data_IF_178799973021
#
_entry.id   IF_178799973021
#
_cell.length_a   1.000
_cell.length_b   1.000
_cell.length_c   1.000
_cell.angle_alpha   90.00
_cell.angle_beta   90.00
_cell.angle_gamma   90.00
#
_symmetry.space_group_name_H-M   'P 1'
#
loop_
_entity.id
_entity.type
_entity.pdbx_description
1 polymer ?
#
# COMPACT_ATOMS: atom_id res chain seq x y z
N UNK A 1 67.10 13.68 46.99
CA UNK A 1 66.83 13.73 45.38
C UNK A 1 65.05 12.99 45.36
N UNK A 2 64.41 13.38 45.53
CA UNK A 2 62.94 12.49 45.29
C UNK A 2 62.91 13.04 43.94
N UNK A 3 62.51 11.90 43.40
CA UNK A 3 61.82 12.41 41.72
C UNK A 3 60.63 12.11 41.71
N UNK A 4 59.72 13.45 41.08
CA UNK A 4 58.47 13.47 40.98
C UNK A 4 57.64 12.41 39.93
N UNK A 5 57.51 11.39 39.96
CA UNK A 5 56.51 10.41 38.77
C UNK A 5 55.20 11.30 38.66
N UNK A 6 55.32 11.68 37.41
CA UNK A 6 53.77 13.03 37.10
C UNK A 6 53.14 11.53 36.83
N UNK A 7 51.67 11.22 36.97
CA UNK A 7 50.84 10.07 36.63
C UNK A 7 50.31 10.54 35.52
N UNK A 8 49.91 10.66 34.43
CA UNK A 8 49.25 11.26 33.41
C UNK A 8 48.30 9.98 33.19
N UNK A 9 47.20 10.55 33.98
CA UNK A 9 46.10 9.50 33.74
C UNK A 9 45.27 9.94 32.93
N UNK A 10 45.24 9.21 31.29
CA UNK A 10 44.70 9.44 30.14
C UNK A 10 43.15 8.48 30.24
N UNK A 11 42.84 9.42 30.53
CA UNK A 11 41.22 9.55 30.27
C UNK A 11 40.68 8.75 28.78
N UNK A 12 40.46 7.81 28.72
CA UNK A 12 39.95 7.32 27.54
C UNK A 12 38.19 7.19 27.81
N UNK A 13 37.79 8.47 27.15
CA UNK A 13 36.42 8.49 26.91
C UNK A 13 35.87 7.87 26.12
N UNK A 14 35.63 6.39 26.38
CA UNK A 14 34.52 5.71 25.55
C UNK A 14 33.30 5.93 25.55
N UNK A 15 33.49 6.76 24.00
CA UNK A 15 32.10 7.38 23.21
C UNK A 15 30.96 5.79 22.76
N UNK A 16 30.62 5.53 23.43
CA UNK A 16 29.28 4.39 23.12
C UNK A 16 28.65 4.59 22.49
N UNK A 17 28.48 4.72 21.09
CA UNK A 17 27.63 5.06 19.95
C UNK A 17 26.78 3.71 20.31
N UNK A 18 25.91 4.14 21.15
CA UNK A 18 24.27 3.39 20.94
C UNK A 18 23.82 3.60 19.25
N UNK A 19 24.51 2.92 18.47
CA UNK A 19 23.74 2.58 17.44
C UNK A 19 22.36 2.01 18.01
N UNK A 20 21.24 2.78 17.88
CA UNK A 20 19.81 2.47 18.00
C UNK A 20 19.66 1.72 17.03
N UNK A 21 19.12 0.18 17.38
CA UNK A 21 18.57 -0.98 16.08
C UNK A 21 17.28 0.61 15.61
N UNK A 22 17.44 0.65 15.18
CA UNK A 22 15.51 1.08 14.29
C UNK A 22 14.80 -0.12 14.34
N UNK A 23 14.21 -0.10 15.04
CA UNK A 23 13.48 -1.23 14.99
C UNK A 23 12.00 -1.14 13.81
N UNK A 24 12.61 -1.90 12.97
CA UNK A 24 11.92 -2.25 11.71
C UNK A 24 10.11 -2.04 11.78
N UNK A 25 9.59 -1.24 11.66
CA UNK A 25 8.30 -1.33 11.41
C UNK A 25 7.43 -2.08 10.07
N UNK A 26 6.79 -2.86 11.05
CA UNK A 26 6.49 -3.82 9.75
C UNK A 26 4.72 -3.48 9.38
N UNK A 27 4.29 -3.01 8.66
CA UNK A 27 2.65 -2.85 8.11
C UNK A 27 2.35 -3.79 7.69
N UNK A 28 0.98 -4.12 7.56
CA UNK A 28 -0.44 -5.33 6.97
C UNK A 28 -0.50 -4.90 5.87
N UNK A 29 0.01 -5.08 4.66
CA UNK A 29 -0.60 -4.90 3.56
C UNK A 29 -1.56 -6.27 2.96
N UNK A 30 -3.09 -5.86 2.55
CA UNK A 30 -3.95 -6.93 2.01
C UNK A 30 -4.49 -6.58 1.08
N UNK A 31 -4.79 -7.63 -0.05
CA UNK A 31 -5.31 -7.83 -1.21
C UNK A 31 -6.07 -9.39 -1.35
N UNK A 32 -6.88 -8.93 -2.71
CA UNK A 32 -7.77 -10.16 -2.72
C UNK A 32 -7.58 -11.07 -3.80
N UNK A 33 -6.18 -10.63 -4.65
CA UNK A 33 -5.92 -10.62 -5.76
C UNK A 33 -4.96 -12.57 -5.52
N UNK A 34 -4.35 -13.34 -6.36
CA UNK A 34 -3.40 -14.17 -5.98
C UNK A 34 -1.95 -13.77 -5.94
N UNK A 35 -1.39 -14.38 -5.00
CA UNK A 35 0.01 -14.28 -4.41
C UNK A 35 1.08 -15.09 -5.25
N UNK A 36 0.59 -16.38 -6.42
CA UNK A 36 1.31 -17.47 -6.72
C UNK A 36 1.28 -16.48 -7.91
N UNK A 37 2.42 -17.03 -8.90
CA UNK A 37 2.59 -16.90 -10.27
C UNK A 37 1.57 -18.13 -10.81
N UNK A 38 1.00 -17.36 -12.17
CA UNK A 38 0.42 -18.50 -13.70
C UNK A 38 1.25 -19.65 -13.86
N UNK A 39 0.92 -20.04 -14.52
CA UNK A 39 1.82 -21.08 -15.46
C UNK A 39 2.36 -20.58 -16.47
N UNK A 40 2.69 -19.52 -16.88
CA UNK A 40 3.70 -18.73 -17.72
C UNK A 40 4.73 -18.23 -16.83
N UNK A 41 4.47 -18.02 -15.44
CA UNK A 41 5.56 -17.26 -14.23
C UNK A 41 5.16 -16.02 -14.03
N UNK A 42 4.17 -15.39 -14.64
CA UNK A 42 4.15 -13.61 -14.41
C UNK A 42 3.22 -14.13 -13.13
N UNK A 43 3.09 -12.83 -12.18
CA UNK A 43 2.14 -12.67 -11.53
C UNK A 43 0.80 -12.04 -11.65
N UNK A 44 -0.47 -11.83 -11.01
CA UNK A 44 -1.30 -10.71 -11.27
C UNK A 44 -0.64 -9.46 -10.91
N UNK A 45 -1.25 -8.45 -11.65
CA UNK A 45 -0.03 -6.93 -12.20
C UNK A 45 -0.74 -6.27 -10.37
N UNK A 46 -2.00 -6.65 -10.16
CA UNK A 46 -2.28 -5.79 -8.62
C UNK A 46 -1.46 -6.44 -7.53
N UNK A 47 -1.21 -7.74 -7.85
CA UNK A 47 -0.44 -8.13 -6.74
C UNK A 47 1.13 -7.27 -6.71
N UNK A 48 1.80 -7.64 -7.78
CA UNK A 48 2.94 -7.19 -8.48
C UNK A 48 2.81 -5.53 -7.96
N UNK A 49 2.24 -4.88 -8.39
CA UNK A 49 1.78 -3.45 -7.24
C UNK A 49 2.36 -3.01 -6.24
N UNK A 50 1.73 -4.40 -5.38
CA UNK A 50 2.19 -4.06 -3.72
C UNK A 50 3.72 -4.59 -3.39
N UNK A 51 4.05 -5.79 -4.65
CA UNK A 51 5.04 -6.26 -3.92
C UNK A 51 6.01 -5.40 -4.33
N UNK A 52 5.85 -4.47 -5.25
CA UNK A 52 7.21 -3.31 -5.92
C UNK A 52 6.83 -2.21 -4.84
N UNK A 53 6.15 -2.12 -4.05
CA UNK A 53 5.86 -0.83 -2.77
C UNK A 53 7.11 -1.38 -1.89
N UNK A 54 6.53 -2.93 -1.37
CA UNK A 54 7.26 -3.87 -0.53
C UNK A 54 8.83 -3.39 -1.03
N UNK A 55 9.03 -4.60 -1.78
CA UNK A 55 10.73 -4.39 -2.47
C UNK A 55 11.20 -2.99 -2.54
N UNK A 56 10.46 -1.63 -3.19
CA UNK A 56 11.46 -0.65 -2.98
C UNK A 56 11.58 -0.16 -1.47
N UNK A 57 10.41 -0.08 -0.84
CA UNK A 57 10.69 0.18 0.81
C UNK A 57 11.69 -0.56 1.39
N UNK A 58 12.45 -1.50 1.11
CA UNK A 58 12.88 -2.53 1.81
C UNK A 58 14.20 -2.23 1.16
N UNK A 59 14.55 -1.86 -0.10
CA UNK A 59 15.68 -1.20 -0.80
C UNK A 59 16.49 0.02 -0.16
N UNK A 60 15.11 1.16 -0.01
CA UNK A 60 15.60 2.02 0.45
C UNK A 60 15.85 2.25 1.86
N UNK A 61 15.98 0.90 2.68
CA UNK A 61 16.40 0.67 4.22
C UNK A 61 15.87 1.68 4.69
N UNK A 62 14.74 2.09 4.99
CA UNK A 62 14.17 3.47 5.69
C UNK A 62 13.56 2.57 6.98
N UNK A 63 13.42 1.72 7.54
CA UNK A 63 12.96 0.97 8.66
C UNK A 63 11.87 0.83 8.57
N UNK A 64 10.86 0.28 7.78
CA UNK A 64 9.72 -0.07 7.44
C UNK A 64 9.87 -1.58 6.31
N UNK A 65 9.09 -2.22 7.29
CA UNK A 65 8.84 -3.60 6.62
C UNK A 65 7.91 -3.82 5.91
N UNK A 66 7.16 -4.08 4.77
CA UNK A 66 5.43 -4.68 4.29
C UNK A 66 5.32 -6.11 4.48
N UNK A 67 4.57 -6.78 5.45
CA UNK A 67 4.18 -7.98 5.27
C UNK A 67 2.67 -8.24 4.32
N UNK A 68 2.85 -9.02 2.84
CA UNK A 68 1.78 -8.88 1.84
C UNK A 68 0.93 -10.31 2.27
N UNK A 69 -0.70 -9.81 2.64
CA UNK A 69 -1.09 -10.70 2.73
C UNK A 69 -2.39 -10.98 1.55
N UNK A 70 -1.69 -11.74 0.22
CA UNK A 70 -2.49 -11.40 -0.77
C UNK A 70 -3.65 -12.90 -0.36
N UNK A 71 -4.49 -12.63 -1.89
CA UNK A 71 -5.88 -14.07 -1.78
C UNK A 71 -6.83 -14.36 -0.44
N UNK A 72 -7.40 -12.64 -0.08
CA UNK A 72 -7.88 -12.63 0.72
C UNK A 72 -7.31 -13.49 2.17
N UNK A 73 -6.31 -13.41 2.61
CA UNK A 73 -6.05 -14.64 3.71
C UNK A 73 -5.88 -13.40 5.11
N UNK A 74 -5.90 -12.15 4.73
CA UNK A 74 -6.18 -11.44 6.33
C UNK A 74 -7.73 -10.63 6.31
N UNK A 75 -8.00 -10.13 5.10
CA UNK A 75 -9.29 -9.71 5.12
C UNK A 75 -10.22 -10.27 3.66
N UNK A 76 -11.67 -10.15 3.89
CA UNK A 76 -12.32 -10.28 2.68
C UNK A 76 -12.35 -8.97 1.63
N UNK A 77 -12.52 -9.49 0.77
CA UNK A 77 -12.74 -7.90 -0.83
C UNK A 77 -13.43 -6.40 -0.11
N UNK A 78 -14.63 -6.94 -0.13
CA UNK A 78 -15.46 -5.56 1.06
C UNK A 78 -15.20 -5.43 2.68
N UNK A 79 -14.47 -6.25 3.22
CA UNK A 79 -14.81 -6.13 4.59
C UNK A 79 -12.79 -5.33 5.02
N UNK A 80 -11.86 -4.66 3.81
CA UNK A 80 -10.70 -4.26 3.68
C UNK A 80 -11.01 -2.91 4.74
N UNK A 81 -12.03 -1.92 4.17
CA UNK A 81 -11.87 -0.60 4.42
C UNK A 81 -12.08 -0.28 6.16
N UNK A 82 -13.12 -0.94 6.89
CA UNK A 82 -13.08 -1.05 7.89
C UNK A 82 -11.61 -1.15 8.87
N UNK A 83 -11.15 -2.20 8.70
CA UNK A 83 -9.97 -2.10 9.18
C UNK A 83 -8.45 -1.18 9.20
N UNK A 84 -8.66 -0.66 7.86
CA UNK A 84 -8.01 0.70 7.71
C UNK A 84 -8.61 1.90 8.69
N UNK A 85 -9.62 2.04 8.28
CA UNK A 85 -9.81 3.33 9.05
C UNK A 85 -9.75 2.88 10.57
N UNK A 86 -9.76 1.89 10.93
CA UNK A 86 -9.32 1.82 12.79
C UNK A 86 -8.05 1.23 13.25
N UNK A 87 -6.87 1.21 11.94
CA UNK A 87 -5.43 0.95 12.61
C UNK A 87 -5.27 -0.33 12.66
N UNK A 88 -6.19 -1.27 11.96
CA UNK A 88 -5.95 -2.58 12.16
C UNK A 88 -5.14 -3.25 10.84
N UNK A 89 -5.22 -2.63 10.07
CA UNK A 89 -4.84 -2.91 8.37
C UNK A 89 -4.07 -1.04 7.95
N UNK A 90 -2.78 -1.66 7.46
CA UNK A 90 -1.94 -0.86 7.25
C UNK A 90 -1.95 -0.46 5.83
N UNK A 91 -2.57 -0.96 5.03
CA UNK A 91 -2.17 -0.79 3.84
C UNK A 91 -3.07 -1.50 3.06
N UNK A 92 -4.02 -1.45 2.02
CA UNK A 92 -4.84 -2.35 1.56
C UNK A 92 -4.71 -1.62 -0.18
N UNK A 93 -4.71 -2.87 -1.20
CA UNK A 93 -4.99 -2.41 -2.51
C UNK A 93 -6.55 -3.38 -2.76
N UNK A 94 -7.36 -2.55 -3.13
CA UNK A 94 -8.83 -3.38 -3.52
C UNK A 94 -9.83 -2.65 -4.40
N UNK A 95 -10.44 -2.48 -5.06
CA UNK A 95 -11.35 -1.59 -6.02
C UNK A 95 -12.16 -0.78 -4.64
N UNK A 96 -12.30 0.75 -5.32
CA UNK A 96 -12.75 1.41 -3.94
C UNK A 96 -14.12 1.79 -3.71
N UNK A 97 -14.89 0.98 -5.14
CA UNK A 97 -16.58 0.86 -4.74
C UNK A 97 -16.88 -0.38 -3.88
N UNK A 98 -16.14 -1.48 -3.20
CA UNK A 98 -16.28 -2.48 -2.09
C UNK A 98 -16.48 -1.41 -1.07
N UNK A 99 -15.74 -0.43 -0.55
CA UNK A 99 -16.40 0.32 0.23
C UNK A 99 -17.25 1.40 -0.09
N UNK A 100 -18.08 1.32 -0.79
CA UNK A 100 -19.94 2.06 -1.23
C UNK A 100 -20.52 2.25 -0.41
N UNK A 101 -20.84 0.96 0.85
CA UNK A 101 -21.75 0.63 1.50
C UNK A 101 -20.97 2.23 3.00
N UNK A 102 -19.90 2.82 2.69
CA UNK A 102 -19.55 3.54 3.64
C UNK A 102 -19.79 4.86 3.45
N UNK A 103 -19.16 4.99 1.91
CA UNK A 103 -19.40 6.21 1.30
C UNK A 103 -19.90 5.36 -0.01
N UNK A 104 -20.91 6.05 -0.77
CA UNK A 104 -21.63 5.57 -1.90
C UNK A 104 -21.09 6.20 -2.89
N UNK A 105 -20.50 7.18 -2.75
CA UNK A 105 -19.68 7.86 -3.98
C UNK A 105 -18.99 7.43 -4.43
N UNK A 106 -17.68 6.40 -3.74
CA UNK A 106 -17.23 5.33 -4.39
C UNK A 106 -17.36 4.31 -5.30
N UNK A 107 -18.87 4.45 -5.37
CA UNK A 107 -19.55 3.17 -6.92
C UNK A 107 -19.07 4.28 -7.97
N UNK A 108 -18.74 5.49 -7.81
CA UNK A 108 -18.48 5.98 -9.17
C UNK A 108 -17.29 5.70 -10.02
N UNK A 109 -16.65 4.87 -9.27
CA UNK A 109 -14.94 4.14 -9.68
C UNK A 109 -15.40 3.14 -10.53
N UNK A 110 -16.39 2.39 -10.28
CA UNK A 110 -16.68 0.95 -10.84
C UNK A 110 -17.79 1.54 -12.39
N UNK A 111 -18.09 2.40 -12.09
CA UNK A 111 -19.02 2.75 -13.39
C UNK A 111 -18.89 2.40 -14.80
N UNK A 112 -19.08 1.74 -15.17
CA UNK A 112 -19.45 1.39 -16.87
C UNK A 112 -19.52 3.02 -17.85
N UNK A 113 -18.37 2.39 -18.43
CA UNK A 113 -17.82 4.07 -19.47
C UNK A 113 -17.27 5.18 -18.64
N UNK A 114 -16.98 5.04 -17.49
CA UNK A 114 -16.34 6.29 -16.63
C UNK A 114 -15.14 6.13 -17.30
N UNK A 115 -14.30 5.06 -17.45
CA UNK A 115 -13.29 5.69 -18.16
C UNK A 115 -13.21 4.97 -19.61
N UNK A 116 -13.07 5.66 -20.58
CA UNK A 116 -12.55 4.89 -21.99
C UNK A 116 -11.60 4.04 -22.29
N UNK A 117 -10.39 4.73 -21.90
CA UNK A 117 -9.14 4.81 -22.50
C UNK A 117 -7.88 5.03 -21.51
N UNK A 118 -6.65 4.33 -21.38
CA UNK A 118 -5.68 4.71 -20.70
C UNK A 118 -5.30 6.37 -20.54
N UNK A 119 -5.66 7.03 -21.37
CA UNK A 119 -5.52 8.40 -21.14
C UNK A 119 -6.32 9.30 -20.48
N UNK A 120 -7.58 8.48 -20.95
CA UNK A 120 -9.08 9.53 -20.19
C UNK A 120 -8.69 9.00 -18.77
N UNK A 121 -8.47 7.78 -17.89
CA UNK A 121 -7.93 7.64 -16.78
C UNK A 121 -7.07 8.55 -15.99
N UNK A 122 -5.73 8.63 -16.72
CA UNK A 122 -5.04 10.11 -16.43
C UNK A 122 -5.52 11.08 -15.90
N UNK A 123 -6.71 11.74 -17.12
CA UNK A 123 -7.70 13.03 -16.65
C UNK A 123 -8.77 12.85 -15.71
N UNK A 124 -9.36 11.59 -15.40
CA UNK A 124 -9.81 11.54 -14.37
C UNK A 124 -9.36 11.44 -13.50
N UNK A 125 -8.10 10.71 -13.07
CA UNK A 125 -7.20 10.93 -11.74
C UNK A 125 -6.98 12.63 -11.59
N UNK A 126 -6.92 12.85 -12.11
CA UNK A 126 -6.58 14.60 -12.04
C UNK A 126 -7.90 15.53 -11.80
N UNK A 127 -9.18 14.90 -12.22
CA UNK A 127 -10.51 15.69 -11.72
C UNK A 127 -10.84 16.02 -10.56
N UNK A 128 -11.38 17.23 -10.82
CA UNK A 128 -12.42 17.71 -9.27
C UNK A 128 -12.81 16.40 -8.41
N UNK A 129 -13.76 15.77 -9.29
CA UNK A 129 -14.08 14.53 -9.06
C UNK A 129 -13.55 13.59 -7.94
N UNK A 130 -12.47 13.26 -8.40
CA UNK A 130 -11.36 12.22 -7.71
C UNK A 130 -10.73 12.90 -6.68
N UNK A 131 -10.38 14.44 -6.80
CA UNK A 131 -10.18 15.34 -5.58
C UNK A 131 -11.08 15.43 -4.61
N UNK A 132 -12.30 15.41 -4.71
CA UNK A 132 -13.14 14.91 -3.80
C UNK A 132 -13.24 13.59 -2.96
N UNK A 133 -13.13 12.81 -4.05
CA UNK A 133 -12.85 11.25 -3.68
C UNK A 133 -12.06 10.97 -2.62
N UNK A 134 -10.68 11.67 -3.29
CA UNK A 134 -9.59 11.50 -1.97
C UNK A 134 -9.61 12.20 -0.66
N UNK A 135 -10.59 13.71 -0.86
CA UNK A 135 -10.57 14.15 0.18
C UNK A 135 -11.38 13.17 1.45
N UNK A 136 -12.65 12.85 0.70
CA UNK A 136 -13.60 11.82 1.97
C UNK A 136 -12.14 10.60 2.83
N UNK A 137 -11.46 10.17 1.70
CA UNK A 137 -10.73 9.27 2.07
C UNK A 137 -9.65 9.71 3.31
N UNK A 138 -9.39 10.42 2.66
CA UNK A 138 -8.28 11.55 3.80
C UNK A 138 -9.34 11.77 5.05
N UNK A 139 -10.13 12.29 5.14
CA UNK A 139 -11.09 12.60 6.17
C UNK A 139 -11.46 11.68 7.05
N UNK A 140 -11.36 10.27 6.36
CA UNK A 140 -11.51 8.86 6.66
C UNK A 140 -10.34 8.48 7.59
N UNK A 141 -8.92 9.48 7.72
CA UNK A 141 -7.79 8.61 8.18
C UNK A 141 -7.11 7.92 7.22
N UNK A 142 -7.74 7.46 5.87
CA UNK A 142 -7.03 6.75 4.74
C UNK A 142 -6.21 7.86 3.91
N UNK A 143 -5.18 7.48 3.29
CA UNK A 143 -4.15 8.31 2.35
C UNK A 143 -4.32 7.04 1.34
N UNK A 144 -4.51 7.90 0.04
CA UNK A 144 -4.33 7.03 -1.24
C UNK A 144 -2.77 7.39 -1.57
N UNK A 145 -2.31 6.24 -1.85
CA UNK A 145 -0.36 6.17 -1.99
C UNK A 145 -1.07 6.26 -3.81
N UNK A 146 -1.60 5.25 -4.64
CA UNK A 146 -1.28 5.36 -5.89
C UNK A 146 -2.81 4.97 -6.62
N UNK A 147 -3.22 5.15 -7.38
CA UNK A 147 -4.51 4.90 -8.38
C UNK A 147 -4.22 4.19 -9.63
N UNK A 148 -4.68 2.75 -9.65
CA UNK A 148 -4.98 1.74 -10.84
C UNK A 148 -6.43 1.75 -11.34
N UNK A 149 -6.31 1.74 -13.30
CA UNK A 149 -7.31 1.78 -14.09
C UNK A 149 -7.04 0.32 -14.26
N UNK A 150 -8.09 -0.45 -14.44
CA UNK A 150 -8.30 -1.93 -15.42
C UNK A 150 -8.92 -1.60 -16.30
N UNK A 151 -8.98 -2.31 -17.22
CA UNK A 151 -9.83 -2.92 -18.34
C UNK A 151 -11.16 -3.52 -17.65
N UNK A 152 -12.43 -3.49 -17.54
CA UNK A 152 -13.23 -4.47 -17.27
C UNK A 152 -14.05 -5.06 -18.46
N UNK A 153 -14.57 -6.12 -18.19
CA UNK A 153 -15.05 -7.16 -19.44
C UNK A 153 -16.30 -7.58 -18.63
N UNK A 154 -17.19 -7.79 -19.70
CA UNK A 154 -18.29 -8.42 -19.04
C UNK A 154 -18.49 -10.13 -20.31
N UNK A 155 -18.77 -11.11 -19.37
CA UNK A 155 -19.09 -12.47 -19.92
C UNK A 155 -20.12 -13.04 -19.65
N UNK A 156 -20.61 -13.42 -21.07
CA UNK A 156 -22.32 -13.94 -21.41
C UNK A 156 -22.02 -15.65 -21.07
N UNK A 157 -23.22 -16.30 -20.44
CA UNK A 157 -23.23 -17.86 -20.94
C UNK A 157 -23.74 -18.02 -22.35
N UNK A 158 -25.01 -17.33 -22.90
CA UNK A 158 -25.44 -17.71 -23.80
C UNK A 158 -25.34 -16.59 -25.23
N UNK A 159 -24.93 -15.19 -24.92
CA UNK A 159 -24.74 -14.49 -25.99
C UNK A 159 -23.53 -13.31 -25.74
N UNK A 160 -22.81 -13.43 -27.10
CA UNK A 160 -21.98 -11.95 -27.40
C UNK A 160 -22.77 -10.74 -26.93
N UNK A 161 -22.64 -9.80 -26.39
CA UNK A 161 -23.24 -8.10 -26.23
C UNK A 161 -22.69 -7.59 -26.96
N UNK A 162 -23.13 -7.11 -28.44
CA UNK A 162 -22.50 -6.70 -29.10
C UNK A 162 -22.97 -4.82 -28.99
#
# INVERSE_FOLDING_TARGET
>A
MLKKISLYFLSLVFVTTTIGSAFAVTLKASHQWPGTPRADGSFDVRHEMVQIIADEMKKANVGVDIRIYPAKSLYKPKEQWKPMTTGQLDISAFPLAYAAKFHPEFDITLMPGMVKNHKHALRVNASPMMTEIKKIINDAGVVVLSDAWLAGGFVSKKNCIS
#
